data_IF_322912800895
#
_entry.id   IF_322912800895
#
_cell.length_a   1.000
_cell.length_b   1.000
_cell.length_c   1.000
_cell.angle_alpha   90.00
_cell.angle_beta   90.00
_cell.angle_gamma   90.00
#
_symmetry.space_group_name_H-M   'P 1'
#
loop_
_entity.id
_entity.type
_entity.pdbx_description
1 polymer ?
#
# COMPACT_ATOMS: atom_id res chain seq x y z
N UNK A 1 18.14 24.79 12.93
CA UNK A 1 17.69 23.11 12.63
C UNK A 1 17.46 22.47 11.98
N UNK A 2 18.27 21.91 11.45
CA UNK A 2 18.34 20.64 10.42
C UNK A 2 17.14 19.83 10.78
N UNK A 3 15.35 20.15 10.07
CA UNK A 3 14.48 19.57 9.65
C UNK A 3 15.07 18.20 9.27
N UNK A 4 15.04 17.01 10.09
CA UNK A 4 15.22 15.39 9.56
C UNK A 4 14.43 15.51 9.07
N UNK A 5 13.56 15.28 7.69
CA UNK A 5 12.77 14.60 7.06
C UNK A 5 12.95 13.20 7.25
N UNK A 6 11.94 12.45 7.64
CA UNK A 6 11.39 10.72 7.56
C UNK A 6 10.76 10.92 6.26
N UNK A 7 11.46 9.90 5.61
CA UNK A 7 10.39 9.19 4.34
C UNK A 7 10.15 8.31 5.03
N UNK A 8 8.65 8.10 5.16
CA UNK A 8 8.55 6.75 5.16
C UNK A 8 7.37 6.21 3.73
N UNK A 9 8.00 5.04 3.56
CA UNK A 9 7.40 4.50 2.37
C UNK A 9 6.06 3.56 3.42
N UNK A 10 4.71 4.18 2.23
CA UNK A 10 3.81 3.34 2.31
C UNK A 10 3.45 2.39 1.72
N UNK A 11 3.91 1.92 1.41
CA UNK A 11 4.07 0.83 0.47
C UNK A 11 4.55 -0.04 1.50
N UNK A 12 5.67 -0.12 2.20
CA UNK A 12 6.48 -0.42 2.91
C UNK A 12 5.60 -1.69 4.15
N UNK A 13 4.97 -0.15 4.49
CA UNK A 13 3.87 -0.45 5.50
C UNK A 13 2.76 -1.45 5.34
N UNK A 14 2.01 -1.00 4.27
CA UNK A 14 1.01 -2.14 4.05
C UNK A 14 1.85 -3.22 3.53
N UNK A 15 2.83 -3.79 2.96
CA UNK A 15 3.34 -4.53 2.92
C UNK A 15 3.90 -5.47 4.38
N UNK A 16 4.22 -5.00 5.04
CA UNK A 16 4.55 -5.04 6.64
C UNK A 16 3.08 -5.59 7.39
N UNK A 17 2.33 -4.92 7.43
CA UNK A 17 0.53 -5.58 7.33
C UNK A 17 0.36 -6.65 7.11
N UNK A 18 0.74 -7.11 5.60
CA UNK A 18 0.47 -8.27 5.15
C UNK A 18 1.02 -9.28 5.30
N UNK A 19 2.68 -8.93 5.64
CA UNK A 19 3.14 -10.23 6.04
C UNK A 19 2.67 -10.80 7.66
N UNK A 20 2.51 -9.62 8.66
CA UNK A 20 2.25 -9.86 9.86
C UNK A 20 0.63 -10.77 9.92
N UNK A 21 -0.43 -10.30 9.34
CA UNK A 21 -1.51 -10.94 8.82
C UNK A 21 -1.36 -12.45 8.93
N UNK A 22 -0.79 -12.73 8.00
CA UNK A 22 -0.30 -14.13 7.40
C UNK A 22 0.84 -14.96 8.44
N UNK A 23 1.47 -14.05 9.04
CA UNK A 23 2.34 -14.85 10.62
C UNK A 23 0.91 -14.96 11.52
N UNK A 24 -0.02 -14.21 11.89
CA UNK A 24 -0.99 -14.38 12.71
C UNK A 24 -1.88 -15.45 12.52
N UNK A 25 -2.00 -15.72 10.85
CA UNK A 25 -2.83 -16.95 10.72
C UNK A 25 -2.16 -18.04 10.59
N UNK A 26 -1.03 -18.13 10.75
CA UNK A 26 0.12 -19.25 10.36
C UNK A 26 -0.08 -19.97 12.08
N UNK A 27 0.26 -19.02 13.07
CA UNK A 27 0.43 -18.80 14.68
C UNK A 27 -0.99 -19.64 15.32
N UNK A 28 -1.81 -19.18 14.31
CA UNK A 28 -3.26 -19.46 15.06
C UNK A 28 -3.32 -21.19 14.59
N UNK A 29 -3.26 -21.18 13.55
CA UNK A 29 -3.10 -22.34 12.54
C UNK A 29 -2.50 -23.87 13.80
N UNK A 30 -1.19 -23.32 13.96
CA UNK A 30 0.07 -23.99 14.37
C UNK A 30 -1.11 -24.20 16.57
N UNK A 31 -1.40 -23.29 16.92
CA UNK A 31 -1.82 -23.63 18.14
C UNK A 31 -3.34 -24.34 17.85
N UNK A 32 -3.67 -24.22 17.18
CA UNK A 32 -5.33 -24.94 16.63
C UNK A 32 -5.07 -26.43 16.67
N UNK A 33 -3.72 -26.48 16.03
CA UNK A 33 -3.67 -28.00 15.64
C UNK A 33 -2.66 -28.36 16.74
N UNK A 34 -2.23 -28.11 17.80
CA UNK A 34 -1.57 -28.50 19.11
C UNK A 34 -2.44 -28.67 19.97
N UNK A 35 -3.75 -27.71 20.14
CA UNK A 35 -4.63 -27.72 20.95
C UNK A 35 -5.03 -28.91 21.86
N UNK A 36 -5.44 -30.08 20.75
CA UNK A 36 -6.03 -31.60 21.18
C UNK A 36 -4.89 -32.33 21.78
N UNK A 37 -3.71 -32.15 20.99
CA UNK A 37 -2.51 -33.59 22.06
C UNK A 37 -2.12 -33.07 23.27
N UNK A 38 -2.03 -31.57 23.41
CA UNK A 38 -1.61 -30.63 24.49
C UNK A 38 -2.41 -30.57 25.63
N UNK A 39 -3.93 -30.15 25.60
CA UNK A 39 -4.80 -29.97 26.58
C UNK A 39 -5.66 -31.51 27.17
N UNK A 40 -5.24 -32.38 26.33
CA UNK A 40 -5.88 -33.98 26.30
C UNK A 40 -4.32 -34.92 26.70
N UNK A 41 -3.81 -35.04 27.57
CA UNK A 41 -2.58 -35.79 27.51
C UNK A 41 -3.27 -37.36 28.41
N UNK A 42 -2.99 -38.28 27.51
CA UNK A 42 -3.25 -39.67 28.67
C UNK A 42 -2.22 -39.97 29.45
N UNK A 43 -3.36 -40.40 30.45
CA UNK A 43 -2.38 -41.15 31.79
C UNK A 43 -1.17 -41.91 31.16
N UNK A 44 -0.01 -41.54 31.60
CA UNK A 44 1.07 -42.74 31.18
C UNK A 44 1.27 -44.83 31.52
N UNK A 45 0.55 -44.16 33.03
CA UNK A 45 0.19 -45.64 33.93
C UNK A 45 -0.89 -45.26 34.98
N UNK A 46 -1.44 -46.48 35.39
CA UNK A 46 -2.72 -46.40 36.33
C UNK A 46 -1.88 -46.40 37.55
N UNK A 47 -1.28 -44.94 37.97
CA UNK A 47 -0.46 -44.76 39.37
C UNK A 47 -1.01 -43.09 39.27
N UNK A 48 -1.20 -42.88 40.79
CA UNK A 48 -1.62 -41.37 41.06
C UNK A 48 -0.20 -40.35 40.41
N UNK A 49 1.18 -40.83 40.37
CA UNK A 49 2.01 -39.97 39.59
C UNK A 49 1.51 -39.56 38.31
N UNK A 50 1.58 -40.92 37.77
CA UNK A 50 1.30 -40.64 36.25
C UNK A 50 -0.07 -39.83 35.92
N UNK A 51 -1.14 -39.70 36.96
CA UNK A 51 -2.22 -39.14 36.90
C UNK A 51 -2.00 -37.50 37.36
N UNK A 52 -1.38 -37.19 38.20
CA UNK A 52 -0.74 -35.99 38.30
C UNK A 52 -0.06 -35.18 37.82
N UNK A 53 0.78 -36.02 36.97
CA UNK A 53 1.53 -35.58 35.67
C UNK A 53 0.79 -34.96 34.80
N UNK A 54 -0.53 -35.95 34.05
CA UNK A 54 -1.15 -36.00 33.27
C UNK A 54 -2.12 -34.68 33.22
N UNK A 55 -2.76 -34.73 34.97
CA UNK A 55 -3.21 -33.14 34.98
C UNK A 55 -2.61 -31.69 35.20
N UNK A 56 -1.16 -31.72 35.83
CA UNK A 56 -0.73 -30.57 35.28
C UNK A 56 -0.26 -30.13 34.30
N UNK A 57 0.38 -31.37 33.32
CA UNK A 57 0.35 -30.60 31.53
C UNK A 57 -1.10 -30.33 31.14
N UNK A 58 -1.96 -30.89 31.45
CA UNK A 58 -3.24 -30.52 30.71
C UNK A 58 -3.82 -29.06 31.63
N UNK A 59 -3.75 -28.63 32.48
CA UNK A 59 -3.58 -27.40 33.27
C UNK A 59 -3.08 -26.61 32.51
N UNK A 60 -1.78 -26.70 32.39
CA UNK A 60 -0.78 -25.79 31.96
C UNK A 60 -0.80 -25.62 30.37
N UNK A 61 -1.60 -26.30 29.86
CA UNK A 61 -1.47 -26.72 27.96
C UNK A 61 -2.73 -25.34 28.19
N UNK A 62 -4.26 -25.66 28.64
CA UNK A 62 -4.99 -24.74 29.03
C UNK A 62 -5.05 -23.25 29.27
N UNK A 63 -3.96 -23.04 30.38
CA UNK A 63 -3.36 -21.35 30.26
C UNK A 63 -3.14 -21.02 29.68
N UNK A 64 -1.79 -21.98 29.08
CA UNK A 64 -0.99 -21.51 27.83
C UNK A 64 -2.03 -21.15 26.49
N UNK A 65 -3.34 -21.80 26.42
CA UNK A 65 -4.34 -21.36 25.29
C UNK A 65 -5.08 -20.63 25.34
N UNK A 66 -5.25 -20.04 26.82
CA UNK A 66 -6.10 -18.78 27.17
C UNK A 66 -4.79 -17.36 27.18
N UNK A 67 -3.69 -17.62 27.52
CA UNK A 67 -2.47 -16.42 26.84
C UNK A 67 -2.62 -16.57 25.31
N UNK A 68 -2.39 -17.28 24.64
CA UNK A 68 -2.31 -17.16 23.36
C UNK A 68 -3.61 -17.01 22.12
N UNK A 69 -4.59 -16.62 23.22
CA UNK A 69 -6.12 -15.90 22.31
C UNK A 69 -5.76 -14.36 22.62
N UNK A 70 -5.12 -14.03 24.06
CA UNK A 70 -5.09 -12.90 24.21
C UNK A 70 -3.83 -12.49 23.38
N UNK A 71 -2.87 -13.05 23.16
CA UNK A 71 -1.57 -12.83 22.20
C UNK A 71 -1.85 -12.05 20.50
N UNK A 72 -2.74 -13.50 20.44
CA UNK A 72 -3.61 -13.43 19.16
C UNK A 72 -4.82 -11.79 18.81
N UNK A 73 -5.09 -12.03 19.88
CA UNK A 73 -6.21 -10.46 19.84
C UNK A 73 -5.18 -9.15 19.83
N UNK A 74 -4.01 -8.95 20.61
CA UNK A 74 -3.72 -7.67 20.60
C UNK A 74 -2.32 -8.16 19.02
N UNK A 75 -2.10 -8.92 18.70
CA UNK A 75 -1.71 -8.93 17.37
C UNK A 75 -2.19 -8.70 16.41
N UNK A 76 -3.38 -8.70 16.39
CA UNK A 76 -4.37 -8.23 15.69
C UNK A 76 -4.41 -6.98 15.73
N UNK A 77 -5.12 -5.87 16.85
CA UNK A 77 -4.78 -4.44 17.22
C UNK A 77 -3.75 -4.01 16.35
N UNK A 78 -2.59 -4.50 16.66
CA UNK A 78 -1.31 -4.31 16.00
C UNK A 78 -1.44 -3.93 14.61
N UNK A 79 -1.64 -4.99 14.11
CA UNK A 79 -1.76 -5.04 12.67
C UNK A 79 -2.85 -4.30 12.28
N UNK A 80 -3.99 -4.15 12.84
CA UNK A 80 -4.94 -2.80 12.30
C UNK A 80 -4.16 -1.11 12.70
N UNK A 81 -3.91 -1.42 13.68
CA UNK A 81 -2.93 0.40 14.09
C UNK A 81 -1.83 0.03 12.72
N UNK A 82 -1.19 -0.84 12.33
CA UNK A 82 -0.16 -0.45 11.91
C UNK A 82 -0.28 -0.37 10.14
N UNK A 83 -1.76 -0.79 9.61
CA UNK A 83 -2.33 -0.40 8.45
C UNK A 83 -2.69 0.57 8.40
N UNK A 84 -4.29 1.17 9.73
CA UNK A 84 -4.24 2.58 9.52
C UNK A 84 -3.20 3.58 9.14
N UNK A 85 -2.04 3.43 10.65
CA UNK A 85 -1.11 4.49 10.21
C UNK A 85 -0.42 4.50 8.89
N UNK A 86 -0.35 3.76 8.15
CA UNK A 86 -0.24 3.33 6.64
C UNK A 86 -0.55 4.13 5.96
N UNK A 87 -2.37 4.33 6.15
CA UNK A 87 -3.17 4.52 5.38
C UNK A 87 -3.15 6.16 5.32
N UNK A 88 -3.06 6.95 6.91
CA UNK A 88 -2.84 7.82 7.60
C UNK A 88 -1.99 8.70 6.98
N UNK A 89 -0.89 8.03 6.79
CA UNK A 89 0.77 8.77 5.87
C UNK A 89 0.38 9.02 4.45
N UNK A 90 -0.11 7.83 3.72
CA UNK A 90 -0.85 8.17 2.39
C UNK A 90 -1.88 9.41 1.72
N UNK A 91 -2.50 9.22 2.87
CA UNK A 91 -3.62 10.50 2.79
C UNK A 91 -2.70 11.93 2.82
N UNK A 92 -1.91 11.86 4.00
CA UNK A 92 -1.35 13.38 3.95
C UNK A 92 -0.54 13.36 3.06
N UNK A 93 0.34 12.62 2.40
CA UNK A 93 1.01 12.62 1.42
C UNK A 93 0.15 12.91 -0.20
N UNK A 94 -0.97 12.87 -0.50
CA UNK A 94 -1.42 13.00 -1.37
C UNK A 94 -1.99 14.45 -0.97
N UNK A 95 -2.82 14.87 0.25
CA UNK A 95 -3.25 16.03 0.34
C UNK A 95 -1.94 17.04 0.39
N UNK A 96 -0.93 17.06 0.39
CA UNK A 96 0.59 17.78 0.44
C UNK A 96 0.68 17.92 -1.26
N UNK A 97 0.37 16.88 -2.04
CA UNK A 97 0.71 17.27 -3.58
C UNK A 97 -0.46 17.69 -4.10
N UNK A 98 -1.18 18.08 -3.75
CA UNK A 98 -2.87 18.30 -4.54
C UNK A 98 -2.33 20.42 -4.56
N UNK A 99 -1.72 21.03 -3.36
CA UNK A 99 -1.83 22.08 -3.45
C UNK A 99 -0.65 22.65 -4.00
N UNK A 100 0.60 21.55 -4.09
CA UNK A 100 1.59 22.36 -4.68
C UNK A 100 1.36 22.07 -6.64
N UNK A 101 0.82 21.22 -6.99
CA UNK A 101 0.51 21.24 -8.33
C UNK A 101 -0.26 22.15 -8.84
N UNK A 102 -1.79 22.69 -7.94
CA UNK A 102 -2.27 23.78 -8.19
C UNK A 102 -1.42 25.19 -8.37
N UNK A 103 -0.40 25.03 -7.18
CA UNK A 103 0.52 26.29 -7.14
C UNK A 103 1.45 26.55 -8.67
N UNK A 104 1.96 25.35 -8.97
CA UNK A 104 2.62 25.16 -9.96
C UNK A 104 1.91 25.60 -10.61
N UNK A 105 0.70 25.13 -11.38
CA UNK A 105 -0.43 25.50 -12.62
C UNK A 105 -0.44 26.46 -12.89
N UNK A 106 -1.01 27.52 -11.63
CA UNK A 106 -1.56 28.63 -11.40
C UNK A 106 0.07 29.27 -11.90
N UNK A 107 1.10 29.51 -11.29
CA UNK A 107 2.49 30.08 -11.67
C UNK A 107 2.73 29.92 -13.25
N UNK A 108 2.60 28.39 -13.47
CA UNK A 108 2.50 28.18 -15.13
C UNK A 108 1.58 28.96 -16.22
N UNK A 109 0.60 29.01 -15.60
CA UNK A 109 -1.07 29.74 -16.22
C UNK A 109 -0.39 31.19 -16.46
N UNK A 110 0.48 32.01 -15.26
CA UNK A 110 0.58 33.37 -15.34
C UNK A 110 1.47 33.75 -16.32
N UNK A 111 2.74 32.97 -16.11
CA UNK A 111 3.97 33.03 -17.10
C UNK A 111 3.60 32.62 -18.30
N UNK A 112 2.76 31.84 -18.65
CA UNK A 112 2.31 31.28 -20.13
C UNK A 112 1.00 31.99 -20.66
N UNK A 113 0.59 32.78 -19.87
CA UNK A 113 -0.73 33.72 -20.64
C UNK A 113 -0.24 34.56 -21.89
N UNK A 114 0.90 35.20 -21.57
CA UNK A 114 1.34 36.63 -22.73
C UNK A 114 1.75 35.74 -24.09
N UNK A 115 2.81 34.19 -24.02
CA UNK A 115 2.80 33.95 -25.29
C UNK A 115 1.57 33.03 -25.61
N UNK A 116 0.82 32.74 -25.24
CA UNK A 116 -0.41 31.65 -25.51
C UNK A 116 -1.63 32.88 -26.42
N UNK A 117 -1.58 33.90 -24.95
CA UNK A 117 -2.11 35.14 -26.21
C UNK A 117 -1.63 35.46 -27.64
N UNK A 118 -0.34 35.47 -26.98
CA UNK A 118 0.14 36.40 -28.76
C UNK A 118 0.57 35.33 -29.75
N UNK A 119 0.91 34.49 -29.53
CA UNK A 119 1.40 32.94 -30.64
C UNK A 119 0.41 31.75 -30.33
N UNK A 120 -0.36 31.48 -29.41
CA UNK A 120 -1.32 30.24 -29.18
C UNK A 120 -0.69 29.25 -28.77
N UNK A 121 1.10 29.19 -27.95
CA UNK A 121 1.78 28.37 -27.26
C UNK A 121 2.35 28.81 -26.14
N UNK A 122 2.77 27.44 -25.01
CA UNK A 122 3.68 28.31 -24.36
C UNK A 122 4.89 28.64 -24.37
N UNK A 123 5.03 29.61 -22.90
CA UNK A 123 6.52 29.93 -23.32
C UNK A 123 6.77 28.45 -22.15
N UNK A 124 6.50 28.09 -21.31
CA UNK A 124 6.92 27.02 -20.35
C UNK A 124 5.97 25.75 -20.34
N UNK A 125 6.43 24.84 -21.09
CA UNK A 125 5.28 23.20 -20.81
C UNK A 125 5.52 22.32 -21.93
N UNK A 126 4.73 21.30 -21.78
CA UNK A 126 4.63 19.98 -22.83
C UNK A 126 3.20 20.68 -24.21
N UNK A 127 3.76 20.69 -25.38
CA UNK A 127 2.94 20.18 -25.78
C UNK A 127 2.12 19.26 -25.97
N UNK A 128 0.37 19.72 -26.35
CA UNK A 128 -0.73 19.02 -25.82
C UNK A 128 -0.42 17.22 -26.81
N UNK A 129 -0.98 16.56 -26.27
CA UNK A 129 -1.18 14.76 -26.45
C UNK A 129 -2.26 15.03 -27.89
N UNK A 130 -1.53 14.26 -29.23
CA UNK A 130 -2.41 14.44 -29.95
C UNK A 130 -4.12 13.11 -29.59
N UNK A 131 -5.34 14.40 -29.77
CA UNK A 131 -6.26 12.99 -29.51
C UNK A 131 -7.28 12.73 -30.21
N UNK A 132 -6.90 12.77 -31.76
CA UNK A 132 -7.56 12.25 -32.95
C UNK A 132 -6.45 11.09 -33.77
N UNK A 133 -6.59 9.91 -34.26
CA UNK A 133 -6.19 9.13 -34.29
C UNK A 133 -5.17 9.66 -36.08
N UNK A 134 -4.38 9.37 -35.93
CA UNK A 134 -3.34 9.82 -36.75
C UNK A 134 -2.85 11.16 -36.73
N UNK A 135 -3.33 12.27 -35.81
CA UNK A 135 -3.04 13.47 -35.82
C UNK A 135 -1.67 13.81 -34.77
N UNK A 136 -1.06 14.48 -34.80
CA UNK A 136 0.27 15.34 -34.72
C UNK A 136 0.11 15.94 -33.01
N UNK A 137 1.41 15.38 -32.09
CA UNK A 137 0.92 15.95 -31.01
C UNK A 137 1.43 17.86 -31.36
N UNK A 138 1.17 18.31 -30.09
CA UNK A 138 1.10 19.81 -30.60
C UNK A 138 2.99 20.15 -30.32
N UNK A 139 3.25 21.44 -30.86
CA UNK A 139 4.63 22.01 -29.86
C UNK A 139 4.80 22.40 -28.75
N UNK A 140 6.32 21.71 -27.93
CA UNK A 140 6.58 21.97 -26.81
C UNK A 140 6.60 23.52 -27.02
N UNK A 141 7.10 24.39 -25.68
CA UNK A 141 7.29 25.45 -24.99
C UNK A 141 8.25 26.55 -25.94
N UNK A 142 8.13 27.46 -26.07
CA UNK A 142 8.77 28.12 -26.57
C UNK A 142 10.58 28.17 -25.75
N UNK A 143 10.61 28.21 -24.14
CA UNK A 143 11.76 27.88 -23.87
C UNK A 143 12.57 26.25 -23.15
N UNK A 144 11.08 26.22 -22.81
CA UNK A 144 11.26 24.47 -21.87
C UNK A 144 10.02 23.75 -22.67
N UNK A 145 9.81 22.43 -22.95
CA UNK A 145 8.90 22.02 -22.82
C UNK A 145 9.24 21.01 -24.43
N UNK A 146 8.59 19.21 -24.22
CA UNK A 146 8.86 18.46 -25.09
C UNK A 146 7.42 18.67 -25.79
N UNK A 147 7.46 18.26 -27.22
CA UNK A 147 5.91 18.43 -28.27
C UNK A 147 5.35 17.13 -27.46
N UNK A 148 4.21 17.30 -27.71
CA UNK A 148 3.08 15.94 -27.30
C UNK A 148 3.46 14.95 -28.48
N UNK A 149 2.73 13.81 -27.54
CA UNK A 149 2.59 13.03 -28.60
C UNK A 149 1.96 12.26 -29.32
N UNK A 150 2.33 12.10 -30.73
CA UNK A 150 0.96 11.61 -32.35
C UNK A 150 0.33 10.71 -31.50
N UNK A 151 -0.82 11.00 -32.29
CA UNK A 151 -1.83 9.45 -31.87
C UNK A 151 -1.23 8.55 -33.35
N UNK A 152 -1.67 7.07 -32.71
CA UNK A 152 -1.74 5.85 -33.63
C UNK A 152 -2.78 6.53 -34.82
N UNK A 153 -2.42 5.93 -36.12
CA UNK A 153 -3.83 5.86 -36.77
C UNK A 153 -4.82 5.46 -36.84
N UNK A 154 -5.89 5.23 -37.42
CA UNK A 154 -6.70 4.40 -37.17
C UNK A 154 -6.67 3.62 -37.90
N UNK A 155 -7.48 2.16 -37.31
CA UNK A 155 -6.45 0.73 -37.62
C UNK A 155 -7.59 0.75 -39.25
N UNK A 156 -7.06 0.70 -40.64
CA UNK A 156 -7.26 0.81 -41.68
C UNK A 156 -8.22 -0.50 -41.44
N UNK A 157 -9.79 0.29 -42.32
CA UNK A 157 -10.61 -0.24 -43.19
C UNK A 157 -10.29 -1.05 -44.36
N UNK A 158 -9.52 -2.23 -44.16
CA UNK A 158 -9.22 -2.82 -45.21
C UNK A 158 -9.77 -3.81 -45.79
N UNK A 159 -10.95 -3.26 -46.51
CA UNK A 159 -11.08 -3.75 -47.81
C UNK A 159 -10.30 -3.78 -49.05
N UNK A 160 -9.48 -5.20 -48.90
CA UNK A 160 -9.32 -5.03 -50.50
C UNK A 160 -9.90 -6.18 -51.00
N UNK A 161 -10.00 -5.85 -52.45
CA UNK A 161 -10.75 -6.71 -52.82
C UNK A 161 -10.30 -8.20 -53.30
#
# INVERSE_FOLDING_TARGET
>A
MSSSFVVVGTETLTAASTDLTGIGTAVRAAHAAAAGSTTQIAVAAQDEVSAAVSQLFGTYAREYQAISAQATAFHDQFVQALANAGNAYALTEAASASPLQTLEDDILGVINAPTNFLFGRPLIGDGANATTPGGAGGPGGFLIGAGGVGAAGAPGTGSNP
#
